data_IF_069258669700
#
_entry.id   IF_069258669700
#
_cell.length_a   1.000
_cell.length_b   1.000
_cell.length_c   1.000
_cell.angle_alpha   90.00
_cell.angle_beta   90.00
_cell.angle_gamma   90.00
#
_symmetry.space_group_name_H-M   'P 1'
#
loop_
_entity.id
_entity.type
_entity.pdbx_description
1 polymer ?
#
# COMPACT_ATOMS: atom_id res chain seq x y z
N UNK A 1 27.29 -2.74 14.02
CA UNK A 1 27.71 -3.42 13.28
C UNK A 1 28.68 -5.07 14.42
N UNK A 2 29.41 -4.35 15.31
CA UNK A 2 29.64 -5.64 16.67
C UNK A 2 28.51 -6.40 17.13
N UNK A 3 27.68 -4.90 17.18
CA UNK A 3 26.40 -5.60 17.85
C UNK A 3 25.61 -6.94 17.32
N UNK A 4 25.45 -6.61 15.81
CA UNK A 4 24.94 -7.51 15.17
C UNK A 4 25.30 -9.02 14.90
N UNK A 5 26.85 -8.48 14.83
CA UNK A 5 27.53 -9.92 15.34
C UNK A 5 27.18 -10.82 16.24
N UNK A 6 27.61 -9.72 17.65
CA UNK A 6 27.45 -10.23 19.03
C UNK A 6 25.78 -11.11 19.17
N UNK A 7 24.66 -10.56 18.12
CA UNK A 7 23.29 -10.73 18.78
C UNK A 7 23.61 -12.53 17.90
N UNK A 8 24.14 -12.46 16.54
CA UNK A 8 24.24 -13.77 16.00
C UNK A 8 24.67 -14.74 16.84
N UNK A 9 25.70 -14.40 17.98
CA UNK A 9 26.41 -15.72 18.12
C UNK A 9 25.75 -16.05 19.48
N UNK A 10 24.94 -15.15 19.96
CA UNK A 10 24.09 -15.19 20.86
C UNK A 10 23.03 -16.21 20.72
N UNK A 11 22.49 -15.98 19.81
CA UNK A 11 20.83 -16.41 19.16
C UNK A 11 21.65 -18.09 18.93
N UNK A 12 22.66 -18.01 17.91
CA UNK A 12 23.15 -19.36 16.56
C UNK A 12 23.12 -20.63 17.75
N UNK A 13 23.30 -20.47 19.24
CA UNK A 13 23.62 -22.01 19.80
C UNK A 13 22.56 -22.49 19.79
N UNK A 14 21.24 -22.07 19.95
CA UNK A 14 19.69 -23.03 19.89
C UNK A 14 19.04 -22.69 18.78
N UNK A 15 19.64 -22.02 17.51
CA UNK A 15 19.23 -22.11 16.20
C UNK A 15 19.25 -23.22 15.30
N UNK A 16 18.67 -23.44 14.55
CA UNK A 16 18.50 -24.56 13.61
C UNK A 16 19.89 -24.31 12.81
N UNK A 17 20.50 -25.18 12.50
CA UNK A 17 21.94 -25.22 11.18
C UNK A 17 21.49 -24.33 10.59
N UNK A 18 20.36 -25.06 9.60
CA UNK A 18 19.59 -24.22 8.50
C UNK A 18 19.62 -22.72 8.12
N UNK A 19 19.06 -22.59 9.31
CA UNK A 19 18.34 -20.95 9.25
C UNK A 19 20.14 -20.30 9.67
N UNK A 20 20.95 -20.77 10.86
CA UNK A 20 22.38 -19.77 10.98
C UNK A 20 23.14 -19.81 9.17
N UNK A 21 22.87 -20.96 8.77
CA UNK A 21 23.44 -20.86 6.78
C UNK A 21 22.85 -19.81 6.21
N UNK A 22 21.68 -19.78 6.45
CA UNK A 22 20.76 -18.95 5.61
C UNK A 22 21.17 -17.20 6.47
N UNK A 23 21.03 -17.18 7.35
CA UNK A 23 21.59 -15.63 7.86
C UNK A 23 23.02 -15.26 6.91
N UNK A 24 24.09 -16.69 7.39
CA UNK A 24 25.72 -16.22 6.61
C UNK A 24 25.37 -15.83 5.50
N UNK A 25 24.73 -16.73 4.77
CA UNK A 25 24.69 -16.26 3.28
C UNK A 25 24.51 -15.17 2.49
N UNK A 26 22.98 -14.26 3.38
CA UNK A 26 22.84 -12.79 3.03
C UNK A 26 23.81 -11.92 3.99
N UNK A 27 25.06 -12.48 4.58
CA UNK A 27 25.94 -11.38 5.40
C UNK A 27 25.74 -11.28 6.30
N UNK A 28 25.30 -11.73 7.22
CA UNK A 28 24.86 -11.93 8.68
C UNK A 28 23.70 -11.50 9.44
N UNK A 29 23.58 -10.93 10.68
CA UNK A 29 22.47 -9.93 11.29
C UNK A 29 22.46 -8.57 11.06
N UNK A 30 24.11 -7.88 10.61
CA UNK A 30 23.70 -6.74 9.83
C UNK A 30 22.98 -6.41 8.88
N UNK A 31 23.42 -7.41 7.84
CA UNK A 31 22.96 -7.03 6.59
C UNK A 31 21.67 -7.13 6.64
N UNK A 32 21.16 -8.09 7.29
CA UNK A 32 20.00 -8.40 7.42
C UNK A 32 19.37 -6.94 7.99
N UNK A 33 20.08 -6.57 8.45
CA UNK A 33 19.21 -5.04 9.76
C UNK A 33 19.16 -4.02 8.27
N UNK A 34 19.93 -3.77 7.43
CA UNK A 34 20.22 -2.96 6.47
C UNK A 34 19.27 -3.39 5.18
N UNK A 35 18.69 -4.43 5.26
CA UNK A 35 17.69 -4.68 3.88
C UNK A 35 16.82 -4.62 4.59
N UNK A 36 15.93 -4.34 5.28
CA UNK A 36 14.66 -3.99 6.11
C UNK A 36 14.48 -2.40 5.90
N UNK A 37 13.77 -2.33 5.20
CA UNK A 37 13.42 -0.53 5.28
C UNK A 37 12.82 0.15 7.10
N UNK A 38 13.78 1.32 7.30
CA UNK A 38 13.35 1.58 8.46
C UNK A 38 11.94 1.75 8.84
N UNK A 39 11.66 2.06 9.99
CA UNK A 39 10.66 1.78 10.80
C UNK A 39 9.49 3.22 10.23
N UNK A 40 10.34 4.09 9.87
CA UNK A 40 9.20 5.17 9.13
C UNK A 40 8.39 4.59 8.06
N UNK A 41 9.23 3.95 7.03
CA UNK A 41 9.06 3.70 5.74
C UNK A 41 8.14 2.20 6.18
N UNK A 42 8.31 1.41 6.66
CA UNK A 42 7.53 0.55 7.07
C UNK A 42 5.78 1.21 7.58
N UNK A 43 5.95 1.53 8.77
CA UNK A 43 5.08 2.45 9.01
C UNK A 43 3.81 3.11 7.86
N UNK A 44 4.65 3.53 7.23
CA UNK A 44 4.34 4.40 5.99
C UNK A 44 3.15 3.20 5.13
N UNK A 45 4.01 2.06 4.88
CA UNK A 45 3.76 1.13 3.63
C UNK A 45 2.00 0.49 4.66
N UNK A 46 2.65 0.11 6.33
CA UNK A 46 1.53 -0.38 6.96
C UNK A 46 0.20 0.34 6.82
N UNK A 47 0.59 1.90 6.71
CA UNK A 47 -1.05 2.41 6.74
C UNK A 47 -1.60 2.61 5.25
N UNK A 48 -0.70 2.22 4.22
CA UNK A 48 -1.22 2.25 3.07
C UNK A 48 -1.98 0.71 2.88
N UNK A 49 -1.56 -0.08 2.73
CA UNK A 49 -2.42 -1.27 3.38
C UNK A 49 -3.45 -1.33 4.04
N UNK A 50 -3.29 -0.70 5.51
CA UNK A 50 -4.60 -0.50 5.96
C UNK A 50 -5.97 0.33 5.45
N UNK A 51 -5.42 1.07 4.56
CA UNK A 51 -6.54 1.88 3.67
C UNK A 51 -6.99 1.20 2.79
N UNK A 52 -6.19 0.26 1.93
CA UNK A 52 -6.52 -0.75 0.82
C UNK A 52 -7.50 -2.05 1.34
N UNK A 53 -7.36 -2.11 2.85
CA UNK A 53 -8.17 -2.93 3.09
C UNK A 53 -9.44 -3.20 3.46
N UNK A 54 -10.21 -1.98 3.07
CA UNK A 54 -11.42 -1.81 2.70
C UNK A 54 -11.95 -2.00 1.35
N UNK A 55 -13.06 -3.18 1.54
CA UNK A 55 -13.90 -3.22 0.25
C UNK A 55 -14.11 -2.03 -0.35
N UNK A 56 -14.90 -1.56 0.17
CA UNK A 56 -15.30 -0.20 -0.70
C UNK A 56 -14.53 0.36 -1.35
N UNK A 57 -13.50 1.03 -0.56
CA UNK A 57 -12.19 1.82 -0.81
C UNK A 57 -11.80 0.98 -1.94
N UNK A 58 -11.26 -0.08 -1.67
CA UNK A 58 -10.79 -0.97 -3.08
C UNK A 58 -11.48 -1.43 -4.30
N UNK A 59 -12.81 -1.11 -3.94
CA UNK A 59 -13.89 -1.21 -5.34
C UNK A 59 -13.83 0.28 -6.18
N UNK A 60 -13.84 1.35 -5.09
CA UNK A 60 -13.70 2.42 -5.94
C UNK A 60 -12.28 2.89 -6.29
N UNK A 61 -11.12 2.54 -6.25
CA UNK A 61 -9.66 2.48 -6.45
C UNK A 61 -9.88 1.97 -7.89
N UNK A 62 -10.16 0.57 -8.06
CA UNK A 62 -10.36 -0.45 -8.89
C UNK A 62 -11.15 0.48 -10.19
N UNK A 63 -13.12 0.94 -9.56
CA UNK A 63 -13.31 1.56 -10.94
C UNK A 63 -12.45 2.91 -11.50
N UNK A 64 -12.11 3.82 -10.59
CA UNK A 64 -11.47 4.53 -11.41
C UNK A 64 -9.98 4.51 -12.27
N UNK A 65 -9.47 3.26 -11.36
CA UNK A 65 -8.58 2.79 -12.39
C UNK A 65 -9.26 2.12 -13.72
N UNK A 66 -9.90 2.37 -14.28
CA UNK A 66 -10.78 1.79 -15.50
C UNK A 66 -10.82 2.99 -16.37
N UNK A 67 -11.25 3.86 -15.65
CA UNK A 67 -11.24 5.25 -16.41
C UNK A 67 -11.35 6.14 -15.81
N UNK A 68 -11.06 7.47 -15.61
CA UNK A 68 -11.73 8.97 -14.60
C UNK A 68 -13.06 8.85 -14.53
N UNK A 69 -13.39 9.11 -13.07
CA UNK A 69 -15.12 9.29 -12.87
C UNK A 69 -15.54 10.05 -12.04
N UNK A 70 -16.60 10.65 -12.09
CA UNK A 70 -17.09 11.69 -10.86
C UNK A 70 -17.62 10.98 -10.06
N UNK A 71 -17.93 11.77 -9.30
CA UNK A 71 -18.53 10.77 -7.87
C UNK A 71 -20.20 9.95 -8.18
N UNK A 72 -20.53 10.92 -9.14
CA UNK A 72 -21.85 10.05 -9.31
C UNK A 72 -22.07 8.90 -9.85
N UNK A 73 -21.75 8.72 -10.74
CA UNK A 73 -21.03 7.52 -11.46
C UNK A 73 -20.79 6.59 -10.47
N UNK A 74 -19.77 6.59 -9.48
CA UNK A 74 -19.25 5.50 -8.23
C UNK A 74 -20.71 5.49 -7.27
N UNK A 75 -21.22 6.56 -7.30
CA UNK A 75 -22.46 6.41 -5.95
C UNK A 75 -23.24 5.65 -6.49
N UNK A 76 -23.74 5.92 -8.16
CA UNK A 76 -24.90 5.05 -8.95
C UNK A 76 -24.05 3.58 -8.83
N UNK A 77 -23.42 3.19 -9.04
CA UNK A 77 -22.82 1.47 -8.93
C UNK A 77 -22.44 0.92 -8.05
N UNK A 78 -22.12 1.59 -6.67
CA UNK A 78 -21.92 1.04 -5.65
C UNK A 78 -22.89 1.13 -4.47
N UNK A 79 -23.55 2.17 -4.91
CA UNK A 79 -24.96 2.59 -4.22
C UNK A 79 -24.93 2.79 -2.60
N UNK A 80 -24.02 3.57 -2.44
CA UNK A 80 -23.90 4.31 -0.66
C UNK A 80 -24.44 5.59 -1.15
N UNK A 81 -24.22 6.40 -0.16
CA UNK A 81 -24.56 7.64 0.20
C UNK A 81 -23.82 8.77 -0.48
N UNK A 82 -24.08 9.85 -0.49
CA UNK A 82 -22.87 10.76 -0.98
C UNK A 82 -21.88 10.91 0.38
N UNK A 83 -22.03 10.92 1.58
CA UNK A 83 -21.07 11.14 2.47
C UNK A 83 -20.20 10.07 2.61
N UNK A 84 -20.66 8.66 3.06
CA UNK A 84 -19.79 7.83 2.46
C UNK A 84 -18.81 7.89 1.50
N UNK A 85 -19.53 7.89 0.37
CA UNK A 85 -18.27 8.24 -0.88
C UNK A 85 -17.41 8.91 -0.69
N UNK A 86 -18.17 10.53 -0.15
CA UNK A 86 -17.07 11.64 0.43
C UNK A 86 -16.02 11.23 1.20
N UNK A 87 -16.29 10.51 1.98
CA UNK A 87 -15.57 10.12 3.16
C UNK A 87 -14.58 8.85 2.62
N UNK A 88 -14.66 8.18 1.37
CA UNK A 88 -13.71 7.64 0.75
C UNK A 88 -13.34 7.89 0.20
N UNK A 89 -13.29 8.87 -0.70
CA UNK A 89 -12.71 9.13 -1.73
C UNK A 89 -11.52 10.08 -1.21
N UNK A 90 -12.30 11.35 -0.14
CA UNK A 90 -10.85 11.83 0.54
C UNK A 90 -9.66 11.05 1.24
N UNK A 91 -10.09 10.02 1.74
CA UNK A 91 -9.44 8.89 2.52
C UNK A 91 -8.25 8.43 0.99
N UNK A 92 -8.83 8.62 -0.06
CA UNK A 92 -7.69 7.66 -0.99
C UNK A 92 -7.27 9.19 -1.70
N UNK A 93 -7.45 10.19 -1.55
CA UNK A 93 -6.84 11.18 -2.27
C UNK A 93 -5.91 11.55 -1.19
N UNK A 94 -6.14 11.85 -0.31
CA UNK A 94 -5.10 12.26 1.26
C UNK A 94 -3.77 11.56 0.85
N UNK A 95 -4.03 10.12 0.67
CA UNK A 95 -3.00 9.16 0.55
C UNK A 95 -2.29 9.09 -0.70
N UNK A 96 -2.76 10.00 -1.82
CA UNK A 96 -2.18 10.40 -3.22
C UNK A 96 -2.50 9.34 -3.86
N UNK A 97 -3.72 8.16 -3.79
CA UNK A 97 -4.32 7.21 -4.58
C UNK A 97 -4.67 7.45 -5.51
N UNK A 98 -5.57 8.63 -4.96
CA UNK A 98 -6.63 9.33 -6.54
C UNK A 98 -6.02 10.60 -6.09
N UNK A 99 -6.10 11.22 -6.94
CA UNK A 99 -6.23 12.98 -7.65
C UNK A 99 -7.50 13.61 -8.36
N UNK A 100 -7.95 14.64 -7.90
CA UNK A 100 -9.36 15.53 -8.71
C UNK A 100 -8.64 16.79 -9.75
N UNK A 101 -9.76 17.23 -10.37
CA UNK A 101 -9.95 17.85 -11.17
C UNK A 101 -10.96 18.47 -11.67
N UNK A 102 -11.29 19.68 -11.47
CA UNK A 102 -12.46 20.38 -11.88
C UNK A 102 -12.77 20.47 -13.60
N UNK A 103 -14.10 19.98 -13.87
CA UNK A 103 -14.08 19.97 -15.50
C UNK A 103 -15.82 20.41 -15.31
N UNK A 104 -15.70 22.15 -15.68
CA UNK A 104 -17.18 22.33 -15.34
C UNK A 104 -17.38 22.56 -13.98
N UNK A 105 -18.88 21.58 -13.77
CA UNK A 105 -19.34 21.68 -12.65
C UNK A 105 -19.45 20.58 -11.91
N UNK A 106 -17.96 19.71 -12.32
CA UNK A 106 -18.21 18.35 -12.00
C UNK A 106 -16.51 18.22 -11.47
N UNK A 107 -16.10 17.48 -10.87
CA UNK A 107 -14.98 17.16 -10.27
C UNK A 107 -14.89 16.01 -9.96
N UNK A 108 -13.75 15.69 -11.04
CA UNK A 108 -13.32 14.05 -11.63
C UNK A 108 -11.64 13.52 -11.32
N UNK A 109 -12.16 12.07 -10.61
CA UNK A 109 -11.44 11.69 -10.05
C UNK A 109 -10.31 10.52 -11.12
N UNK A 110 -9.33 10.73 -10.68
CA UNK A 110 -8.32 9.72 -11.61
C UNK A 110 -7.34 8.90 -11.07
N UNK A 111 -6.86 8.06 -11.33
CA UNK A 111 -5.85 7.11 -10.04
C UNK A 111 -4.61 7.72 -10.57
N UNK A 112 -3.78 7.73 -9.77
CA UNK A 112 -2.27 8.54 -9.65
C UNK A 112 -1.57 7.34 -9.83
N UNK A 113 -0.25 7.67 -10.01
CA UNK A 113 0.73 6.19 -10.15
C UNK A 113 1.12 5.54 -9.08
N UNK A 114 0.47 6.11 -7.84
CA UNK A 114 0.58 5.15 -6.66
C UNK A 114 -0.04 4.32 -6.63
N UNK A 115 -1.67 4.92 -6.92
CA UNK A 115 -3.10 4.40 -6.93
C UNK A 115 -2.64 3.24 -7.93
N UNK A 116 -2.49 3.27 -9.28
CA UNK A 116 -1.96 2.11 -10.21
C UNK A 116 -0.82 1.02 -9.07
N UNK A 117 0.34 1.55 -9.00
CA UNK A 117 1.15 0.70 -7.94
C UNK A 117 0.30 -0.06 -6.92
N UNK A 118 -0.22 -0.14 -6.13
CA UNK A 118 -1.22 -0.67 -5.14
C UNK A 118 -2.12 -1.47 -5.31
N UNK A 119 -2.30 -1.47 -6.36
CA UNK A 119 -3.43 -2.16 -7.24
C UNK A 119 -2.96 -3.21 -7.81
N UNK A 120 -3.39 -4.77 -7.45
CA UNK A 120 -2.92 -5.77 -7.90
C UNK A 120 -2.90 -6.22 -9.85
N UNK A 121 -3.48 -7.66 -9.77
CA UNK A 121 -3.74 -8.10 -11.43
C UNK A 121 -4.51 -8.03 -11.60
N UNK A 122 -5.57 -7.22 -10.79
CA UNK A 122 -6.85 -7.10 -11.07
C UNK A 122 -7.29 -5.74 -12.34
N UNK A 123 -6.17 -5.33 -12.29
CA UNK A 123 -6.49 -3.85 -13.21
C UNK A 123 -6.40 -4.14 -14.27
N UNK A 124 -7.24 -4.64 -15.43
CA UNK A 124 -7.54 -5.27 -16.31
C UNK A 124 -8.22 -4.85 -17.73
N UNK A 125 -8.88 -3.29 -17.08
CA UNK A 125 -9.93 -2.84 -18.01
C UNK A 125 -9.23 -2.25 -18.75
N UNK A 126 -9.64 -2.73 -20.29
CA UNK A 126 -9.53 -2.63 -21.71
C UNK A 126 -10.00 -1.03 -21.97
#
# INVERSE_FOLDING_TARGET
MAKEKNKTKTIGSSLPEEVVEAIDEIGGLGKLACSIPDIEDITTEANLHRILSDKTRLTILYSIGCCDMCPCILKEYLKISDSRLSYHLSILEEHGLVASYPKKNWRIFRITELGKAALGKGLLCP
#
